data_IF_581846004964
#
_entry.id   IF_581846004964
#
_cell.length_a   1.000
_cell.length_b   1.000
_cell.length_c   1.000
_cell.angle_alpha   90.00
_cell.angle_beta   90.00
_cell.angle_gamma   90.00
#
_symmetry.space_group_name_H-M   'P 1'
#
loop_
_entity.id
_entity.type
_entity.pdbx_description
1 polymer ?
#
# COMPACT_ATOMS: atom_id res chain seq x y z
N UNK A 1 -19.04 -11.13 -4.18
CA UNK A 1 -17.82 -9.87 -3.81
C UNK A 1 -19.35 -8.94 -2.70
N UNK A 2 -18.73 -8.56 -1.50
CA UNK A 2 -18.95 -8.31 0.05
C UNK A 2 -19.43 -6.99 -0.80
N UNK A 3 -20.55 -6.17 0.03
CA UNK A 3 -20.71 -4.67 -0.06
C UNK A 3 -20.09 -3.84 0.99
N UNK A 4 -19.24 -3.20 0.99
CA UNK A 4 -18.87 -2.34 2.19
C UNK A 4 -19.81 -1.51 2.43
N UNK A 5 -20.59 -0.79 1.64
CA UNK A 5 -22.20 -0.18 1.94
C UNK A 5 -22.90 -1.00 2.85
N UNK A 6 -23.10 -1.89 2.74
CA UNK A 6 -24.38 -2.97 3.36
C UNK A 6 -23.94 -3.44 4.63
N UNK A 7 -22.54 -3.29 5.16
CA UNK A 7 -21.53 -3.07 6.39
C UNK A 7 -21.52 -2.14 7.19
N UNK A 8 -21.56 -1.23 6.43
CA UNK A 8 -21.62 0.66 7.04
C UNK A 8 -23.32 0.76 7.47
N UNK A 9 -24.07 0.21 6.95
CA UNK A 9 -25.59 0.98 7.02
C UNK A 9 -25.58 2.04 7.03
N UNK A 10 -26.51 2.32 8.13
CA UNK A 10 -26.84 4.00 8.58
C UNK A 10 -25.59 5.19 9.08
N UNK A 11 -24.47 4.40 9.25
CA UNK A 11 -23.31 5.03 9.27
C UNK A 11 -22.67 5.66 8.29
N UNK A 12 -23.23 4.76 7.07
CA UNK A 12 -22.46 5.12 5.64
C UNK A 12 -23.70 6.48 4.91
N UNK A 13 -24.40 6.65 5.56
CA UNK A 13 -25.39 8.15 5.41
C UNK A 13 -24.65 9.39 6.51
N UNK A 14 -23.72 9.09 7.35
CA UNK A 14 -23.30 10.56 7.37
C UNK A 14 -22.11 10.59 6.99
N UNK A 15 -21.21 11.54 7.38
CA UNK A 15 -20.29 12.68 7.07
C UNK A 15 -19.15 11.55 7.35
N UNK A 16 -18.66 10.72 6.49
CA UNK A 16 -17.71 9.62 6.79
C UNK A 16 -16.56 9.80 5.55
N UNK A 17 -15.53 10.18 5.92
CA UNK A 17 -14.43 10.15 4.73
C UNK A 17 -13.48 9.00 4.91
N UNK A 18 -12.77 9.07 3.43
CA UNK A 18 -12.15 7.63 3.22
C UNK A 18 -10.39 8.37 3.30
N UNK A 19 -9.26 7.64 3.65
CA UNK A 19 -8.29 7.65 2.82
C UNK A 19 -7.61 6.10 2.32
N UNK A 20 -7.26 6.63 0.67
CA UNK A 20 -6.54 6.25 0.11
C UNK A 20 -5.40 6.23 0.21
N UNK A 21 -4.50 4.85 0.82
CA UNK A 21 -2.93 5.06 0.71
C UNK A 21 -2.53 3.95 -0.18
N UNK A 22 -2.38 3.93 -1.63
CA UNK A 22 -1.24 2.70 -2.32
C UNK A 22 -0.43 1.95 -1.62
N UNK A 23 -0.26 0.82 -2.01
CA UNK A 23 0.92 0.14 -1.68
C UNK A 23 2.08 0.80 -2.00
N UNK A 24 2.73 1.08 -1.07
CA UNK A 24 4.28 1.25 -0.79
C UNK A 24 5.52 1.02 -0.35
N UNK A 25 6.37 0.66 -0.85
CA UNK A 25 7.62 0.09 -0.55
C UNK A 25 8.77 1.05 -0.06
N UNK A 26 9.48 0.36 0.68
CA UNK A 26 11.03 0.75 0.35
C UNK A 26 11.83 -0.35 0.24
N UNK A 27 13.22 -0.41 -0.77
CA UNK A 27 14.08 -1.27 -0.53
C UNK A 27 14.63 -2.35 0.37
N UNK A 28 14.59 -1.22 1.66
CA UNK A 28 14.75 -1.48 2.27
C UNK A 28 13.65 -2.77 3.43
N UNK A 29 12.90 -2.24 3.04
CA UNK A 29 11.75 -2.77 3.54
C UNK A 29 11.66 -4.27 2.53
N UNK A 30 11.67 -4.24 1.29
CA UNK A 30 11.71 -5.44 0.86
C UNK A 30 12.73 -6.63 1.22
N UNK A 31 14.04 -5.96 1.45
CA UNK A 31 14.65 -7.35 1.83
C UNK A 31 14.28 -7.28 3.02
N UNK A 32 13.87 -6.70 4.36
CA UNK A 32 13.87 -7.42 5.85
C UNK A 32 12.31 -8.31 6.03
N UNK A 33 11.25 -7.85 4.47
CA UNK A 33 10.51 -8.84 4.09
C UNK A 33 10.46 -10.16 3.83
N UNK A 34 11.46 -10.22 2.51
CA UNK A 34 12.17 -11.54 2.59
C UNK A 34 12.81 -12.17 2.99
N UNK A 35 13.39 -11.74 4.16
CA UNK A 35 14.55 -12.36 5.49
C UNK A 35 13.68 -13.23 5.92
N UNK A 36 12.28 -12.24 6.13
CA UNK A 36 11.24 -12.65 7.49
C UNK A 36 10.34 -13.78 7.13
N UNK A 37 9.75 -13.41 6.10
CA UNK A 37 8.62 -14.54 5.18
C UNK A 37 9.14 -14.79 3.80
N UNK A 38 9.79 -15.28 3.54
CA UNK A 38 10.89 -16.15 2.07
C UNK A 38 9.44 -16.73 0.71
N UNK A 39 8.62 -16.86 1.58
CA UNK A 39 7.24 -17.73 0.92
C UNK A 39 6.40 -15.90 0.14
N UNK A 40 6.44 -15.20 1.16
CA UNK A 40 6.09 -14.17 0.59
C UNK A 40 5.18 -14.08 -0.76
N UNK A 41 4.32 -13.84 -0.81
CA UNK A 41 3.36 -13.78 -2.13
C UNK A 41 2.97 -12.04 -2.34
N UNK A 42 3.69 -11.18 -1.94
CA UNK A 42 3.57 -9.87 -1.63
C UNK A 42 4.32 -8.93 -3.20
N UNK A 43 3.56 -8.65 -4.05
CA UNK A 43 3.90 -8.10 -5.13
C UNK A 43 4.90 -7.12 -4.80
N UNK A 44 5.97 -6.77 -5.03
CA UNK A 44 7.63 -6.44 -4.74
C UNK A 44 8.57 -5.96 -5.45
N UNK A 45 8.53 -5.95 -7.22
CA UNK A 45 8.57 -5.88 -8.17
C UNK A 45 9.00 -4.26 -8.30
N UNK A 46 10.38 -3.85 -8.65
CA UNK A 46 10.62 -2.24 -8.62
C UNK A 46 10.37 -2.14 -10.34
N UNK A 47 10.60 -2.91 -10.90
CA UNK A 47 10.18 -2.42 -12.38
C UNK A 47 8.87 -1.95 -12.91
N UNK A 48 8.00 -2.47 -12.42
CA UNK A 48 6.39 -2.45 -12.69
C UNK A 48 6.01 -0.99 -11.04
N UNK A 49 6.92 -0.37 -10.69
CA UNK A 49 6.67 0.78 -9.53
C UNK A 49 7.59 2.36 -10.35
N UNK A 50 7.22 3.26 -9.64
CA UNK A 50 7.35 4.15 -10.06
C UNK A 50 8.24 4.68 -8.85
N UNK A 51 9.89 5.01 -8.89
CA UNK A 51 10.49 5.62 -8.36
C UNK A 51 10.27 7.59 -8.08
N UNK A 52 9.92 7.66 -6.53
CA UNK A 52 9.69 9.27 -6.23
C UNK A 52 11.34 8.90 -4.71
N UNK A 53 11.96 10.77 -5.44
CA UNK A 53 12.50 10.91 -4.71
C UNK A 53 12.10 11.70 -3.39
N UNK A 54 12.28 11.57 -2.06
CA UNK A 54 11.63 12.45 -1.05
C UNK A 54 13.02 13.75 -0.87
N UNK A 55 11.99 14.43 -0.47
CA UNK A 55 12.52 15.88 0.00
C UNK A 55 13.60 16.15 0.89
N UNK A 56 13.84 14.92 1.88
CA UNK A 56 14.91 14.51 2.54
C UNK A 56 15.71 13.12 2.42
N UNK A 57 15.94 13.30 0.99
CA UNK A 57 16.72 11.83 0.63
C UNK A 57 16.51 10.69 0.73
N UNK A 58 15.12 10.28 1.00
CA UNK A 58 14.52 9.03 1.83
C UNK A 58 13.61 8.81 -0.06
N UNK A 59 14.37 7.91 -0.58
CA UNK A 59 13.67 7.25 -1.51
C UNK A 59 12.27 6.22 -1.31
N UNK A 60 10.99 6.38 -2.21
CA UNK A 60 10.22 5.48 -2.19
C UNK A 60 9.61 5.01 -3.33
N UNK A 61 9.53 3.76 -3.34
CA UNK A 61 8.52 3.11 -4.46
C UNK A 61 7.09 2.55 -4.57
N UNK A 62 6.67 3.39 -5.56
CA UNK A 62 4.82 3.30 -5.14
C UNK A 62 4.49 2.81 -6.91
N UNK A 63 2.99 1.76 -6.00
CA UNK A 63 2.44 1.22 -7.09
C UNK A 63 1.72 1.94 -7.91
N UNK A 64 1.26 2.11 -8.84
CA UNK A 64 0.16 2.86 -9.78
C UNK A 64 -1.42 2.15 -9.23
#
# INVERSE_FOLDING_TARGET
MENLREKLGPAAENNITFELISHRLTARAKKRILDIFPSSTLPMEEEERKFKYGQFGWSTWCSF
#
